data_IF_646930263492
#
_entry.id   IF_646930263492
#
_cell.length_a   1.000
_cell.length_b   1.000
_cell.length_c   1.000
_cell.angle_alpha   90.00
_cell.angle_beta   90.00
_cell.angle_gamma   90.00
#
_symmetry.space_group_name_H-M   'P 1'
#
loop_
_entity.id
_entity.type
_entity.pdbx_description
1 polymer ?
#
# COMPACT_ATOMS: atom_id res chain seq x y z
N UNK A 1 1.07 -11.25 17.12
CA UNK A 1 0.07 -10.57 15.71
C UNK A 1 -1.26 -11.83 17.31
N UNK A 2 -1.56 -11.28 18.40
CA UNK A 2 -2.81 -12.14 19.20
C UNK A 2 -3.85 -10.69 18.72
N UNK A 3 -5.19 -11.24 19.03
CA UNK A 3 -6.18 -10.71 19.53
C UNK A 3 -6.34 -10.74 20.97
N UNK A 4 -6.84 -9.15 20.71
CA UNK A 4 -7.95 -9.27 22.25
C UNK A 4 -9.07 -9.72 22.26
N UNK A 5 -10.00 -9.72 23.03
CA UNK A 5 -11.75 -9.84 23.46
C UNK A 5 -11.69 -8.27 22.48
N UNK A 6 -13.02 -8.38 21.88
CA UNK A 6 -13.69 -7.17 21.84
C UNK A 6 -13.01 -6.37 20.89
N UNK A 7 -12.03 -6.97 19.89
CA UNK A 7 -11.43 -6.58 18.45
C UNK A 7 -12.52 -5.97 17.07
N UNK A 8 -12.33 -4.97 16.57
CA UNK A 8 -12.93 -4.06 15.22
C UNK A 8 -11.93 -4.22 14.54
N UNK A 9 -12.27 -4.79 13.30
CA UNK A 9 -11.17 -4.81 12.01
C UNK A 9 -11.45 -3.43 11.41
N UNK A 10 -10.36 -2.56 10.68
CA UNK A 10 -10.29 -1.54 10.52
C UNK A 10 -9.85 -1.47 8.80
N UNK A 11 -10.41 -1.84 7.56
CA UNK A 11 -10.10 -2.25 6.59
C UNK A 11 -9.87 -1.35 5.24
N UNK A 12 -8.80 -1.07 4.59
CA UNK A 12 -8.38 0.33 3.89
C UNK A 12 -7.94 -0.59 2.53
N UNK A 13 -8.85 -0.31 1.76
CA UNK A 13 -8.80 -0.45 0.10
C UNK A 13 -8.50 0.66 -0.90
N UNK A 14 -7.28 0.66 -1.49
CA UNK A 14 -6.90 1.92 -2.08
C UNK A 14 -6.51 0.72 -3.63
N UNK A 15 -7.50 1.06 -4.41
CA UNK A 15 -7.39 0.87 -6.10
C UNK A 15 -6.47 1.40 -6.95
N UNK A 16 -5.79 1.05 -8.17
CA UNK A 16 -5.26 1.59 -9.06
C UNK A 16 -5.47 3.18 -9.78
N UNK A 17 -5.19 4.00 -10.02
CA UNK A 17 -5.15 5.74 -10.26
C UNK A 17 -5.90 5.15 -11.92
N UNK A 18 -5.72 4.25 -12.67
CA UNK A 18 -6.13 3.97 -13.93
C UNK A 18 -7.33 3.14 -14.73
N UNK A 19 -7.99 2.28 -13.54
CA UNK A 19 -8.86 1.52 -13.53
C UNK A 19 -10.09 2.29 -13.44
N UNK A 20 -11.00 2.94 -14.80
CA UNK A 20 -11.76 3.48 -15.07
C UNK A 20 -13.18 2.62 -14.32
N UNK A 21 -13.82 3.43 -13.78
CA UNK A 21 -15.11 2.91 -13.02
C UNK A 21 -15.93 2.12 -14.65
N UNK A 22 -15.94 1.55 -15.09
CA UNK A 22 -16.25 1.15 -16.49
C UNK A 22 -16.36 -0.49 -16.09
N UNK A 23 -17.03 -1.91 -17.67
CA UNK A 23 -17.43 -2.83 -17.49
C UNK A 23 -16.03 -3.60 -17.00
N UNK A 24 -15.23 -3.98 -15.92
CA UNK A 24 -14.61 -4.57 -15.35
C UNK A 24 -14.27 -3.68 -14.40
N UNK A 25 -14.30 -4.66 -12.71
CA UNK A 25 -13.75 -4.28 -11.40
C UNK A 25 -13.09 -4.79 -11.24
N UNK A 26 -11.81 -4.08 -10.04
CA UNK A 26 -10.47 -4.66 -9.69
C UNK A 26 -11.16 -5.91 -8.24
N UNK A 27 -9.77 -6.57 -7.93
CA UNK A 27 -10.13 -7.57 -6.90
C UNK A 27 -10.40 -6.83 -5.66
N UNK A 28 -10.11 -5.39 -6.17
CA UNK A 28 -10.10 -4.28 -4.51
C UNK A 28 -11.21 -3.89 -4.08
N UNK A 29 -11.95 -3.53 -5.04
CA UNK A 29 -13.41 -3.03 -5.17
C UNK A 29 -14.42 -4.13 -4.80
N UNK A 30 -14.15 -5.11 -5.80
CA UNK A 30 -15.16 -6.85 -4.98
C UNK A 30 -14.70 -7.41 -3.78
N UNK A 31 -13.37 -6.93 -3.45
CA UNK A 31 -13.43 -7.69 -1.74
C UNK A 31 -14.08 -6.64 -0.75
N UNK A 32 -14.05 -5.34 -0.95
CA UNK A 32 -14.72 -4.15 -0.40
C UNK A 32 -16.00 -4.51 -0.41
N UNK A 33 -16.71 -4.67 -1.49
CA UNK A 33 -18.04 -5.22 -1.69
C UNK A 33 -18.59 -6.07 -1.23
N UNK A 34 -17.28 -7.21 -0.66
CA UNK A 34 -18.20 -8.61 -0.29
C UNK A 34 -17.49 -8.61 1.48
N UNK A 35 -16.91 -7.19 2.21
CA UNK A 35 -16.60 -6.91 3.70
C UNK A 35 -18.43 -7.00 4.10
N UNK A 36 -18.77 -7.82 5.43
CA UNK A 36 -19.50 -8.09 5.98
C UNK A 36 -19.43 -6.93 6.88
N UNK A 37 -19.83 -5.44 6.54
CA UNK A 37 -19.58 -4.27 7.54
C UNK A 37 -20.80 -4.61 9.17
N UNK A 38 -21.78 -5.28 9.10
CA UNK A 38 -23.10 -5.17 9.76
C UNK A 38 -22.27 -6.56 10.47
N UNK A 39 -21.70 -7.14 10.53
CA UNK A 39 -21.28 -8.08 11.50
C UNK A 39 -21.19 -8.16 12.71
N UNK A 40 -22.27 -9.24 13.79
CA UNK A 40 -22.14 -8.67 15.04
C UNK A 40 -21.45 -9.22 15.92
N UNK A 41 -20.23 -10.33 15.59
CA UNK A 41 -19.36 -10.40 16.20
C UNK A 41 -18.11 -9.96 16.29
N UNK A 42 -17.93 -9.84 15.09
CA UNK A 42 -16.32 -8.73 14.48
C UNK A 42 -16.86 -7.55 13.96
N UNK A 43 -17.06 -6.16 14.18
CA UNK A 43 -17.69 -5.06 13.32
C UNK A 43 -16.11 -4.69 12.31
N UNK A 44 -16.64 -4.59 11.31
CA UNK A 44 -16.11 -3.73 10.01
C UNK A 44 -15.98 -2.47 10.01
N UNK A 45 -15.25 -1.86 9.97
CA UNK A 45 -15.02 -0.50 9.56
C UNK A 45 -14.12 0.00 8.15
N UNK A 46 -14.85 0.09 7.06
CA UNK A 46 -14.21 0.23 5.40
C UNK A 46 -13.97 1.60 4.93
N UNK A 47 -12.93 1.62 4.50
CA UNK A 47 -12.85 3.07 3.39
C UNK A 47 -12.03 2.41 2.06
N UNK A 48 -12.34 3.09 1.54
CA UNK A 48 -12.27 2.90 0.17
C UNK A 48 -11.74 4.35 -0.72
N UNK A 49 -10.72 3.70 -1.60
CA UNK A 49 -11.01 4.94 -2.66
C UNK A 49 -10.39 3.96 -4.02
N UNK A 50 -11.11 4.92 -5.02
CA UNK A 50 -10.37 4.54 -6.46
C UNK A 50 -9.22 5.04 -7.40
N UNK A 51 -8.71 5.88 -6.45
CA UNK A 51 -7.37 6.10 -6.79
C UNK A 51 -8.04 7.09 -8.21
N UNK A 52 -9.03 7.51 -8.95
CA UNK A 52 -9.17 7.68 -10.02
C UNK A 52 -9.09 9.35 -9.02
N UNK A 53 -7.98 10.52 -9.85
CA UNK A 53 -7.86 11.65 -9.03
C UNK A 53 -6.98 12.33 -9.93
N UNK A 54 -7.17 12.48 -11.48
CA UNK A 54 -7.43 13.77 -11.80
C UNK A 54 -7.79 13.55 -13.93
N UNK A 55 -8.38 13.92 -13.96
CA UNK A 55 -8.84 14.14 -15.41
C UNK A 55 -7.79 15.12 -16.05
N UNK A 56 -6.98 15.34 -16.47
CA UNK A 56 -6.02 15.90 -17.67
C UNK A 56 -6.72 16.10 -18.99
N UNK A 57 -7.28 17.15 -18.95
CA UNK A 57 -7.54 17.75 -20.27
C UNK A 57 -6.60 17.24 -21.64
N UNK A 58 -7.11 16.97 -22.72
CA UNK A 58 -6.43 17.08 -23.90
C UNK A 58 -6.24 18.00 -24.33
N UNK A 59 -4.92 18.95 -24.06
CA UNK A 59 -4.72 19.74 -24.80
C UNK A 59 -3.34 19.98 -25.75
N UNK A 60 -3.02 20.66 -26.49
CA UNK A 60 -2.23 20.01 -27.70
C UNK A 60 -0.41 20.62 -27.30
N UNK A 61 0.21 20.08 -26.14
CA UNK A 61 0.88 20.39 -25.85
C UNK A 61 2.22 18.79 -25.79
N UNK A 62 3.27 19.44 -25.58
CA UNK A 62 4.15 17.97 -26.31
C UNK A 62 4.04 16.87 -25.53
N UNK A 63 4.00 15.59 -25.90
CA UNK A 63 4.47 14.68 -25.03
C UNK A 63 4.97 14.26 -23.28
N UNK A 64 6.49 15.47 -23.68
CA UNK A 64 7.50 15.44 -22.34
C UNK A 64 6.37 16.39 -21.17
N UNK A 65 5.75 17.36 -21.46
CA UNK A 65 4.73 18.48 -21.02
C UNK A 65 3.86 17.75 -20.20
N UNK A 66 3.06 16.75 -21.10
CA UNK A 66 1.59 16.27 -20.75
C UNK A 66 2.26 15.20 -19.19
N UNK A 67 3.20 14.69 -19.69
CA UNK A 67 4.14 13.62 -18.71
C UNK A 67 4.35 14.47 -17.82
N UNK A 68 5.31 15.33 -17.73
CA UNK A 68 5.73 15.66 -16.67
C UNK A 68 4.55 16.23 -15.43
N UNK A 69 3.42 17.34 -16.38
CA UNK A 69 2.23 17.26 -16.11
C UNK A 69 1.56 16.19 -14.97
N UNK A 70 1.06 15.31 -16.10
CA UNK A 70 0.40 13.65 -15.35
C UNK A 70 1.36 13.51 -13.62
N UNK A 71 2.34 13.59 -14.06
CA UNK A 71 3.57 13.12 -12.36
C UNK A 71 3.48 13.81 -11.75
N UNK A 72 3.49 15.43 -11.85
CA UNK A 72 3.01 15.96 -10.86
C UNK A 72 1.40 16.02 -9.93
N UNK A 73 0.89 16.06 -10.48
CA UNK A 73 -0.68 15.48 -10.42
C UNK A 73 -0.50 14.00 -9.41
N UNK A 74 -0.12 13.39 -10.37
CA UNK A 74 -0.19 11.89 -9.69
C UNK A 74 0.57 11.96 -8.38
N UNK A 75 1.91 12.65 -8.33
CA UNK A 75 2.95 12.97 -6.64
C UNK A 75 1.76 13.45 -5.70
N UNK A 76 1.01 14.60 -6.10
CA UNK A 76 0.27 15.14 -5.03
C UNK A 76 -1.05 14.24 -4.94
N UNK A 77 -1.56 13.33 -6.07
CA UNK A 77 -2.75 12.87 -5.29
C UNK A 77 -2.39 11.52 -4.59
N UNK A 78 -1.31 10.78 -4.83
CA UNK A 78 -0.44 10.00 -3.85
C UNK A 78 -0.53 10.10 -2.74
N UNK A 79 0.38 11.12 -2.44
CA UNK A 79 0.28 11.89 -0.87
C UNK A 79 -1.10 12.17 -0.65
N UNK A 80 -1.62 12.53 -1.55
CA UNK A 80 -3.24 13.03 -0.59
C UNK A 80 -4.11 11.67 -0.02
N UNK A 81 -4.24 10.89 -0.78
CA UNK A 81 -4.69 9.43 -0.73
C UNK A 81 -3.70 8.74 0.44
N UNK A 82 -2.71 8.51 0.28
CA UNK A 82 -2.07 8.30 1.90
C UNK A 82 -2.30 9.07 2.94
N UNK A 83 -2.53 10.41 3.24
CA UNK A 83 -2.75 10.94 4.24
C UNK A 83 -4.02 11.07 4.25
N UNK A 84 -4.98 11.06 3.56
CA UNK A 84 -7.01 10.52 4.19
C UNK A 84 -7.15 8.87 4.30
N UNK A 85 -5.91 8.29 4.25
CA UNK A 85 -6.49 6.99 4.40
C UNK A 85 -5.93 7.13 6.26
N UNK A 86 -4.69 7.28 6.10
CA UNK A 86 -4.13 7.55 7.64
C UNK A 86 -4.62 8.31 8.45
N UNK A 87 -5.24 9.87 7.94
CA UNK A 87 -6.22 10.21 8.78
C UNK A 87 -7.36 9.24 9.40
N UNK A 88 -7.94 8.67 8.63
CA UNK A 88 -9.49 7.86 8.84
C UNK A 88 -8.82 6.68 9.87
N UNK A 89 -7.90 5.91 9.22
CA UNK A 89 -7.20 5.15 10.61
C UNK A 89 -6.98 5.84 12.00
N UNK A 90 -6.41 6.86 12.10
CA UNK A 90 -6.06 7.82 13.01
C UNK A 90 -7.44 8.32 13.84
N UNK A 91 -8.70 9.03 13.39
CA UNK A 91 -10.17 8.87 13.65
C UNK A 91 -10.83 7.74 14.14
N UNK A 92 -10.63 6.30 13.41
CA UNK A 92 -11.13 5.35 14.22
C UNK A 92 -10.59 4.50 15.06
N UNK A 93 -9.18 4.75 14.95
CA UNK A 93 -8.51 3.47 15.46
C UNK A 93 -8.82 3.22 16.98
N UNK A 94 -9.38 2.13 18.00
CA UNK A 94 -9.52 1.95 18.73
C UNK A 94 -8.57 0.83 19.43
N UNK A 95 -7.76 0.81 20.52
CA UNK A 95 -6.44 -0.31 21.01
C UNK A 95 -7.28 -1.33 21.21
N UNK A 96 -6.74 -2.49 20.14
CA UNK A 96 -6.76 -4.00 20.17
C UNK A 96 -7.30 -4.37 18.56
N UNK A 97 -7.93 -3.31 17.94
CA UNK A 97 -8.31 -3.14 16.92
C UNK A 97 -7.43 -3.67 15.57
N UNK A 98 -7.83 -4.37 14.84
CA UNK A 98 -7.05 -5.12 13.54
C UNK A 98 -6.95 -4.04 12.11
N UNK A 99 -5.51 -3.69 11.68
CA UNK A 99 -5.73 -2.94 10.42
C UNK A 99 -5.51 -4.43 9.12
N UNK A 100 -6.28 -4.16 8.31
CA UNK A 100 -6.18 -5.05 7.06
C UNK A 100 -6.02 -3.50 6.16
N UNK A 101 -5.35 -3.73 5.23
CA UNK A 101 -4.37 -3.43 3.84
C UNK A 101 -4.49 -4.15 2.60
N UNK A 102 -5.68 -3.39 1.72
CA UNK A 102 -5.62 -3.89 0.02
C UNK A 102 -5.68 -2.97 -1.01
N UNK A 103 -4.50 -3.43 -1.81
CA UNK A 103 -4.14 -2.37 -2.71
C UNK A 103 -4.12 -3.18 -4.10
N UNK A 104 -3.90 -3.04 -5.20
CA UNK A 104 -4.21 -3.00 -6.33
C UNK A 104 -2.64 -2.14 -7.32
N UNK A 105 -1.65 -2.42 -7.94
CA UNK A 105 -1.70 -1.67 -8.98
C UNK A 105 -0.28 -0.62 -8.29
N UNK A 106 -0.52 0.74 -8.07
CA UNK A 106 -0.29 1.96 -7.66
C UNK A 106 -1.01 2.13 -6.05
N UNK A 107 -2.05 1.77 -6.07
CA UNK A 107 -3.06 1.57 -4.69
C UNK A 107 -2.08 0.16 -3.53
N UNK A 108 -1.54 -0.51 -4.21
CA UNK A 108 -0.79 -1.76 -3.75
C UNK A 108 0.52 -0.86 -3.56
N UNK A 109 1.40 0.03 -3.58
CA UNK A 109 2.41 1.02 -2.96
C UNK A 109 1.69 2.04 -2.31
N UNK A 110 0.58 2.50 -2.61
CA UNK A 110 -0.04 3.57 -1.74
C UNK A 110 0.31 2.82 -0.27
N UNK A 111 -0.74 1.29 0.19
CA UNK A 111 -1.07 0.60 1.33
C UNK A 111 0.35 0.40 1.71
N UNK A 112 1.55 -0.09 0.72
CA UNK A 112 2.28 -0.53 1.55
C UNK A 112 3.33 0.86 2.25
N UNK A 113 3.25 1.87 1.64
CA UNK A 113 3.93 3.12 2.04
C UNK A 113 2.75 3.57 3.69
N UNK A 114 1.65 3.21 3.56
CA UNK A 114 1.04 3.47 4.68
C UNK A 114 1.29 2.71 5.65
N UNK A 115 1.19 1.36 5.70
CA UNK A 115 1.94 0.33 6.36
C UNK A 115 3.41 0.71 7.02
N UNK A 116 4.05 1.02 5.99
CA UNK A 116 5.44 1.65 6.70
C UNK A 116 5.28 2.91 7.76
N UNK A 117 4.57 4.07 7.05
CA UNK A 117 4.08 5.27 7.70
C UNK A 117 3.26 5.07 9.13
N UNK A 118 2.41 3.56 9.13
CA UNK A 118 1.66 3.44 10.47
C UNK A 118 2.80 2.89 11.39
N UNK A 119 4.00 2.30 10.67
CA UNK A 119 5.28 1.59 11.90
C UNK A 119 5.95 2.71 12.18
N UNK A 120 6.39 3.49 11.33
CA UNK A 120 7.23 4.83 11.24
C UNK A 120 6.86 5.64 12.29
N UNK A 121 5.46 6.17 12.15
CA UNK A 121 4.90 7.53 12.66
C UNK A 121 3.98 7.02 13.80
N UNK A 122 3.64 5.89 13.43
CA UNK A 122 2.49 5.31 14.57
C UNK A 122 1.17 5.83 14.47
N UNK A 123 0.19 5.62 15.76
CA UNK A 123 -0.91 6.50 15.61
C UNK A 123 -0.82 7.73 16.53
N UNK A 124 -0.70 8.78 16.06
CA UNK A 124 -0.89 9.96 16.59
C UNK A 124 -1.98 10.57 17.23
N UNK A 125 -1.92 11.04 18.42
CA UNK A 125 -3.15 12.15 18.38
C UNK A 125 -3.60 13.48 17.69
N UNK A 126 -2.83 13.46 16.88
CA UNK A 126 -2.92 14.68 15.91
C UNK A 126 -2.36 14.41 14.13
N UNK A 127 -3.19 14.02 13.47
CA UNK A 127 -2.58 13.30 12.54
C UNK A 127 -1.68 14.19 11.28
N UNK A 128 -2.50 15.99 11.14
CA UNK A 128 -1.79 17.03 10.46
C UNK A 128 0.14 16.73 9.74
N UNK A 129 0.81 16.32 10.69
CA UNK A 129 1.93 16.34 10.00
C UNK A 129 3.08 15.14 10.03
N UNK A 130 1.55 14.10 9.99
CA UNK A 130 2.40 12.49 10.01
C UNK A 130 3.45 12.26 8.67
N UNK A 131 2.84 12.44 7.56
CA UNK A 131 3.48 11.87 6.16
C UNK A 131 4.55 13.04 6.04
N UNK A 132 4.76 14.23 6.70
CA UNK A 132 6.12 15.05 6.70
C UNK A 132 7.03 14.45 7.23
N UNK A 133 7.29 13.30 8.31
CA UNK A 133 7.46 12.76 9.39
C UNK A 133 7.67 11.59 8.99
N UNK A 134 7.04 10.48 7.87
CA UNK A 134 7.26 9.45 7.48
C UNK A 134 8.42 9.76 6.51
N UNK A 135 8.40 11.16 5.42
CA UNK A 135 9.05 10.89 3.94
C UNK A 135 10.33 11.53 4.71
N UNK A 136 10.67 12.39 5.86
CA UNK A 136 11.93 12.16 6.28
C UNK A 136 13.19 11.29 6.18
N UNK A 137 14.29 10.77 5.66
CA UNK A 137 14.93 10.03 5.82
C UNK A 137 15.96 10.43 7.59
N UNK A 138 15.98 8.54 8.18
CA UNK A 138 16.52 9.03 9.35
C UNK A 138 18.17 9.56 9.79
N UNK A 139 19.13 9.90 8.92
CA UNK A 139 20.10 11.01 8.99
C UNK A 139 20.20 11.79 9.44
N UNK A 140 19.03 12.36 10.10
CA UNK A 140 19.00 13.44 11.14
C UNK A 140 18.60 13.27 12.63
N UNK A 141 19.97 13.08 13.44
CA UNK A 141 19.63 12.36 15.01
C UNK A 141 18.25 13.47 15.60
N UNK A 142 18.59 14.77 15.62
CA UNK A 142 17.46 15.71 16.22
C UNK A 142 16.13 15.52 16.07
N UNK A 143 15.72 14.97 14.64
CA UNK A 143 14.23 14.52 13.94
C UNK A 143 14.24 12.93 14.67
N UNK A 144 14.84 12.16 14.47
CA UNK A 144 14.83 11.04 15.26
C UNK A 144 14.65 10.92 16.75
N UNK A 145 15.15 11.57 17.12
CA UNK A 145 14.66 12.20 18.65
C UNK A 145 13.73 12.25 19.25
N UNK A 146 13.39 13.30 18.49
CA UNK A 146 11.94 13.89 18.63
C UNK A 146 10.88 13.51 18.10
N UNK A 147 10.85 12.11 17.10
CA UNK A 147 9.83 11.51 17.01
C UNK A 147 9.75 9.95 17.72
N UNK A 148 11.07 9.76 18.35
CA UNK A 148 11.07 8.76 19.07
C UNK A 148 10.64 9.16 20.66
N UNK A 149 10.42 10.21 20.96
CA UNK A 149 10.13 10.80 22.31
C UNK A 149 8.67 11.04 22.08
N UNK A 150 7.78 11.40 20.96
CA UNK A 150 6.65 11.71 20.56
C UNK A 150 6.18 10.10 20.39
N UNK A 151 6.55 9.31 19.89
CA UNK A 151 6.14 7.94 19.91
C UNK A 151 5.90 7.49 21.35
N UNK A 152 6.96 7.40 21.91
CA UNK A 152 6.47 7.06 23.40
C UNK A 152 6.13 8.39 24.40
N UNK A 153 5.77 8.90 24.29
CA UNK A 153 4.66 10.14 25.25
C UNK A 153 3.29 9.61 24.36
N UNK A 154 3.14 10.20 23.24
CA UNK A 154 2.13 10.14 22.47
C UNK A 154 0.84 9.11 21.38
N UNK A 155 2.33 8.31 21.32
CA UNK A 155 1.61 7.33 20.08
C UNK A 155 1.47 5.98 20.34
N UNK A 156 -0.03 5.36 20.11
CA UNK A 156 -0.35 3.88 20.48
C UNK A 156 0.98 2.86 19.51
N UNK A 157 1.04 1.97 19.93
CA UNK A 157 1.15 0.88 19.65
C UNK A 157 0.61 -0.09 18.44
N UNK A 158 0.69 0.37 17.06
CA UNK A 158 -0.18 -0.37 16.22
C UNK A 158 0.46 -1.23 15.39
N UNK A 159 0.36 -2.31 14.94
CA UNK A 159 1.20 -3.37 14.16
C UNK A 159 0.03 -3.55 12.83
N UNK A 160 0.48 -3.36 11.76
CA UNK A 160 -0.52 -4.01 10.57
C UNK A 160 -1.12 -5.35 10.98
N UNK A 161 -2.14 -5.83 10.50
CA UNK A 161 -2.75 -7.32 11.05
C UNK A 161 -2.10 -7.87 9.52
N UNK A 162 -3.26 -6.98 8.01
CA UNK A 162 -2.74 -8.22 6.86
C UNK A 162 -2.65 -7.02 6.07
N UNK A 163 -1.46 -7.04 5.11
CA UNK A 163 -1.11 -6.07 3.58
C UNK A 163 -1.66 -6.89 2.43
N UNK A 164 -2.92 -7.16 1.42
CA UNK A 164 -2.77 -7.98 0.75
C UNK A 164 -2.87 -6.82 -0.46
N UNK A 165 -1.89 -7.32 -1.37
CA UNK A 165 -1.40 -6.93 -3.11
C UNK A 165 -1.84 -7.72 -3.98
N UNK A 166 -2.11 -7.12 -4.95
CA UNK A 166 -1.96 -7.57 -6.42
C UNK A 166 -1.00 -6.54 -7.27
N UNK A 167 -0.05 -7.02 -7.35
CA UNK A 167 1.04 -6.29 -8.83
C UNK A 167 1.40 -5.14 -8.64
N UNK A 168 2.19 -4.99 -7.35
CA UNK A 168 2.69 -3.16 -6.79
C UNK A 168 3.52 -3.00 -7.83
N UNK A 169 2.93 -1.44 -8.48
CA UNK A 169 3.60 -0.70 -9.82
C UNK A 169 4.29 0.31 -8.73
N UNK A 170 5.45 0.38 -8.64
CA UNK A 170 5.76 1.96 -8.27
C UNK A 170 5.82 3.25 -9.21
N UNK A 171 5.94 4.27 -9.29
CA UNK A 171 5.46 5.55 -9.96
C UNK A 171 7.31 5.59 -10.47
N UNK A 172 8.47 4.68 -9.90
CA UNK A 172 9.45 5.19 -10.71
C UNK A 172 10.15 4.97 -11.67
N UNK A 173 9.37 4.49 -12.74
CA UNK A 173 9.55 4.48 -13.92
C UNK A 173 9.21 5.78 -14.20
N UNK A 174 8.53 6.89 -14.08
CA UNK A 174 7.77 7.89 -14.65
C UNK A 174 8.60 9.33 -14.23
N UNK A 175 8.96 9.54 -12.56
CA UNK A 175 9.75 10.35 -11.98
C UNK A 175 10.52 9.63 -10.84
N UNK A 176 11.96 9.72 -10.82
CA UNK A 176 12.59 9.23 -9.52
C UNK A 176 12.34 10.06 -8.40
N UNK A 177 11.23 9.32 -7.88
CA UNK A 177 10.74 9.25 -6.22
C UNK A 177 11.27 8.46 -5.97
N UNK A 178 11.75 9.46 -4.57
CA UNK A 178 13.18 7.91 -3.63
C UNK A 178 12.42 7.11 -3.40
N UNK A 179 12.46 6.08 -3.41
CA UNK A 179 11.55 4.81 -2.35
C UNK A 179 11.40 4.91 -0.82
N UNK A 180 10.27 5.21 -0.94
CA UNK A 180 9.24 5.64 0.83
C UNK A 180 9.71 4.16 1.75
N UNK A 181 9.68 4.92 2.63
CA UNK A 181 10.78 3.76 3.76
C UNK A 181 9.80 2.80 4.20
N UNK A 182 10.55 1.60 4.31
CA UNK A 182 9.78 0.34 4.58
C UNK A 182 8.54 -0.26 3.44
N UNK A 183 8.64 0.54 2.58
CA UNK A 183 7.95 0.23 1.41
C UNK A 183 8.10 -1.34 0.63
N UNK A 184 9.30 -1.58 1.08
CA UNK A 184 10.21 -3.08 0.32
C UNK A 184 10.07 -4.07 1.71
N UNK A 185 10.13 -3.95 2.73
CA UNK A 185 10.19 -4.96 4.40
C UNK A 185 8.77 -4.74 4.39
N UNK A 186 8.77 -6.23 4.48
CA UNK A 186 6.91 -6.73 5.71
C UNK A 186 7.22 -6.91 6.90
N UNK A 187 8.35 -6.88 7.45
CA UNK A 187 9.06 -7.00 8.82
C UNK A 187 7.93 -6.73 10.06
N UNK A 188 7.40 -5.41 9.82
CA UNK A 188 6.33 -4.27 10.39
C UNK A 188 5.13 -4.75 10.22
N UNK A 189 5.09 -6.10 9.61
CA UNK A 189 3.77 -6.43 9.12
C UNK A 189 3.59 -7.99 9.33
N UNK A 190 2.03 -8.15 10.05
CA UNK A 190 1.56 -9.77 10.68
C UNK A 190 1.85 -10.71 9.24
N UNK A 191 1.07 -10.02 8.31
CA UNK A 191 0.90 -11.26 7.17
C UNK A 191 1.24 -10.19 5.99
N UNK A 192 1.52 -10.62 5.40
CA UNK A 192 1.71 -9.57 3.84
C UNK A 192 1.70 -11.18 2.39
N UNK A 193 0.85 -10.45 1.66
CA UNK A 193 0.57 -11.72 0.52
C UNK A 193 0.46 -10.52 -0.37
N UNK A 194 1.15 -11.50 -2.02
CA UNK A 194 1.68 -10.20 -2.94
C UNK A 194 1.18 -11.22 -4.07
N UNK A 195 0.22 -10.85 -5.08
CA UNK A 195 -0.09 -11.49 -6.39
C UNK A 195 0.85 -10.83 -7.04
N UNK A 196 2.09 -11.22 -7.89
CA UNK A 196 2.32 -10.82 -9.24
C UNK A 196 2.20 -11.11 -10.33
N UNK A 197 2.01 -10.23 -11.60
CA UNK A 197 1.54 -10.99 -12.89
C UNK A 197 3.02 -11.34 -13.67
N UNK A 198 2.95 -12.61 -14.06
CA UNK A 198 4.16 -13.60 -14.75
C UNK A 198 4.43 -13.15 -16.07
N UNK A 199 3.50 -12.49 -16.91
CA UNK A 199 3.84 -12.03 -18.04
C UNK A 199 3.99 -10.52 -18.67
N UNK A 200 3.83 -9.43 -17.27
CA UNK A 200 4.34 -8.14 -17.42
C UNK A 200 5.23 -7.27 -18.19
N UNK A 201 5.46 -7.37 -19.22
CA UNK A 201 6.75 -7.21 -19.52
C UNK A 201 6.89 -5.41 -19.91
N UNK A 202 6.10 -4.63 -20.12
CA UNK A 202 5.60 -3.01 -20.13
C UNK A 202 6.94 -2.25 -19.10
N UNK A 203 7.68 -2.08 -19.35
CA UNK A 203 9.07 -0.79 -18.31
C UNK A 203 8.68 -0.31 -17.37
N UNK A 204 7.35 0.48 -17.27
CA UNK A 204 6.38 1.37 -16.94
C UNK A 204 5.66 0.41 -15.98
N UNK A 205 5.56 -1.17 -15.75
CA UNK A 205 4.96 -1.78 -15.07
C UNK A 205 5.45 -2.76 -14.36
N UNK A 206 6.97 -2.57 -14.04
CA UNK A 206 7.92 -3.64 -13.19
C UNK A 206 7.23 -3.49 -11.90
N UNK A 207 6.51 -5.09 -11.68
CA UNK A 207 6.51 -5.12 -10.22
C UNK A 207 7.36 -4.79 -9.05
N UNK A 208 7.13 -4.15 -8.22
CA UNK A 208 7.75 -3.90 -6.77
C UNK A 208 7.38 -5.38 -6.23
N UNK A 209 8.63 -5.71 -5.52
CA UNK A 209 8.49 -6.99 -4.74
C UNK A 209 9.22 -7.00 -3.87
N UNK A 210 9.11 -7.55 -2.78
CA UNK A 210 10.05 -7.31 -1.11
C UNK A 210 11.68 -7.96 -2.11
N UNK A 211 12.18 -7.18 -0.94
CA UNK A 211 13.79 -7.54 -1.22
C UNK A 211 14.11 -6.70 -2.30
N UNK A 212 13.16 -6.27 -3.57
CA UNK A 212 13.51 -5.52 -4.37
C UNK A 212 14.34 -5.90 -5.41
N UNK A 213 14.14 -6.77 -6.08
CA UNK A 213 15.14 -7.41 -7.03
C UNK A 213 16.39 -8.82 -6.44
N UNK A 214 15.99 -8.98 -5.70
CA UNK A 214 17.55 -10.20 -5.00
C UNK A 214 16.46 -11.26 -4.97
N UNK A 215 17.15 -12.06 -5.86
CA UNK A 215 17.02 -13.89 -6.30
C UNK A 215 17.66 -13.99 -5.48
N UNK A 216 17.69 -15.48 -4.40
CA UNK A 216 18.12 -16.14 -3.09
C UNK A 216 19.47 -16.35 -3.52
N UNK A 217 19.42 -16.33 -5.30
CA UNK A 217 20.41 -17.25 -5.83
C UNK A 217 21.95 -16.43 -6.51
N UNK A 218 21.32 -14.80 -6.43
CA UNK A 218 22.43 -13.96 -6.49
C UNK A 218 23.21 -13.40 -4.99
N UNK A 219 23.88 -14.48 -5.01
CA UNK A 219 24.29 -14.30 -3.21
C UNK A 219 24.88 -13.25 -2.85
N UNK A 220 24.59 -12.79 -1.81
CA UNK A 220 25.72 -12.43 -0.53
C UNK A 220 25.04 -12.23 0.70
N UNK A 221 23.60 -11.73 0.45
CA UNK A 221 22.74 -11.49 1.61
C UNK A 221 21.54 -12.08 1.73
N UNK A 222 21.19 -13.43 2.46
CA UNK A 222 19.99 -14.24 2.84
C UNK A 222 19.09 -13.41 3.17
N UNK A 223 18.60 -12.50 2.01
CA UNK A 223 17.39 -12.49 2.80
C UNK A 223 15.83 -13.00 3.23
N UNK A 224 16.22 -13.32 4.09
CA UNK A 224 14.56 -14.61 4.79
C UNK A 224 13.75 -13.45 4.56
N UNK A 225 12.67 -14.19 3.96
CA UNK A 225 11.32 -13.33 3.43
C UNK A 225 11.05 -13.36 5.38
N UNK A 226 10.10 -12.81 5.65
CA UNK A 226 9.56 -12.42 7.02
C UNK A 226 8.37 -14.02 6.75
N UNK A 227 8.50 -14.87 7.77
CA UNK A 227 7.95 -16.25 8.08
C UNK A 227 6.17 -16.03 7.22
N UNK A 228 5.50 -14.27 7.56
CA UNK A 228 4.38 -14.58 7.31
C UNK A 228 4.08 -13.84 6.15
N UNK A 229 5.16 -13.52 4.99
CA UNK A 229 5.14 -13.11 3.96
C UNK A 229 5.42 -14.20 2.58
N UNK A 230 4.17 -13.91 1.96
CA UNK A 230 4.13 -14.53 0.59
C UNK A 230 4.18 -14.03 -0.43
N UNK A 231 4.47 -13.99 -1.37
CA UNK A 231 4.55 -13.41 -2.68
C UNK A 231 4.33 -15.03 -4.21
N UNK A 232 3.09 -14.69 -4.76
CA UNK A 232 2.82 -15.94 -5.75
C UNK A 232 2.90 -15.15 -7.30
N UNK A 233 2.92 -16.16 -8.08
CA UNK A 233 3.17 -15.20 -9.39
C UNK A 233 1.85 -15.92 -10.07
N UNK A 234 1.25 -15.15 -10.87
CA UNK A 234 -0.23 -15.36 -11.32
C UNK A 234 0.00 -15.14 -13.15
N UNK A 235 -0.18 -16.09 -14.19
CA UNK A 235 0.02 -16.18 -15.48
C UNK A 235 -0.73 -14.92 -15.96
N UNK A 236 -0.44 -14.25 -16.90
CA UNK A 236 -1.20 -13.38 -17.61
C UNK A 236 -0.26 -11.71 -16.46
N UNK A 237 -0.80 -10.40 -17.51
CA UNK A 237 -0.17 -9.10 -17.48
C UNK A 237 -1.06 -8.67 -16.25
N UNK A 238 -0.35 -7.06 -15.97
CA UNK A 238 -1.11 -6.07 -15.31
C UNK A 238 -2.52 -6.45 -15.18
N UNK A 239 -2.95 -6.51 -16.29
CA UNK A 239 -4.77 -5.83 -16.86
C UNK A 239 -5.37 -7.30 -16.27
N UNK A 240 -4.62 -8.42 -15.90
CA UNK A 240 -5.68 -9.98 -15.61
C UNK A 240 -5.56 -10.60 -14.43
N UNK A 241 -4.41 -9.48 -13.71
CA UNK A 241 -4.69 -9.76 -12.29
C UNK A 241 -5.73 -9.20 -11.59
N UNK A 242 -6.93 -8.62 -11.98
CA UNK A 242 -8.61 -8.45 -11.89
C UNK A 242 -8.80 -9.33 -12.98
N UNK A 243 -8.60 -10.01 -13.97
CA UNK A 243 -9.89 -10.70 -14.77
C UNK A 243 -9.81 -12.41 -14.61
N UNK A 244 -11.25 -12.44 -13.98
CA UNK A 244 -11.59 -13.65 -13.51
C UNK A 244 -11.45 -14.89 -13.93
N UNK A 245 -10.74 -14.81 -15.63
CA UNK A 245 -10.63 -16.18 -16.79
C UNK A 245 -9.50 -16.74 -16.43
N UNK A 246 -8.71 -16.41 -15.23
CA UNK A 246 -7.34 -16.63 -15.62
C UNK A 246 -7.01 -18.11 -14.17
N UNK A 247 -6.75 -19.45 -14.17
CA UNK A 247 -6.19 -20.18 -13.44
C UNK A 247 -5.53 -19.79 -12.61
N UNK A 248 -5.52 -20.31 -11.40
CA UNK A 248 -4.27 -19.72 -10.15
C UNK A 248 -3.57 -21.15 -10.69
N UNK A 249 -1.65 -20.94 -10.96
CA UNK A 249 -1.01 -21.86 -11.12
C UNK A 249 -0.43 -21.57 -9.73
N UNK A 250 -0.52 -22.30 -8.51
CA UNK A 250 0.23 -22.61 -7.33
C UNK A 250 1.56 -23.12 -8.39
N UNK A 251 2.71 -22.89 -7.35
CA UNK A 251 4.10 -23.64 -7.25
C UNK A 251 4.28 -23.83 -5.86
N UNK A 252 4.30 -24.60 -5.65
CA UNK A 252 4.89 -25.02 -4.43
C UNK A 252 6.51 -24.50 -3.96
#
# INVERSE_FOLDING_TARGET
CGSHKGYRNLVVCLDGTANQFGHRNTNVVELHNRILKDDQDVPQLTFYSSGIGTYVPPSTFSLAHLRHNLDKVFAGSFKRLVEEAYRWIADHYLPGDRLFLFGFSRGAYQVRALAGMIEKVRIPVLPYTAFQIYQRDSARSQAEALALNFKRTFARSVRVHFVGVWDTVSSVGIAQMQPLPLTKSASHICFFWHGLALDERRVKFLSEYLAGGRSPLTGNEHYEEPPNAKEVWFPGRHSDMYDRSIPVIDRY
#
